data_IF_738127458832
#
_entry.id   IF_738127458832
#
_cell.length_a   1.000
_cell.length_b   1.000
_cell.length_c   1.000
_cell.angle_alpha   90.00
_cell.angle_beta   90.00
_cell.angle_gamma   90.00
#
_symmetry.space_group_name_H-M   'P 1'
#
loop_
_entity.id
_entity.type
_entity.pdbx_description
1 polymer ?
#
# COMPACT_ATOMS: atom_id res chain seq x y z
N UNK A 1 10.73 1.17 20.61
CA UNK A 1 9.18 1.14 21.15
C UNK A 1 9.21 -0.37 21.79
N UNK A 2 10.06 -1.49 21.44
CA UNK A 2 9.61 -2.74 22.23
C UNK A 2 9.16 -3.24 23.69
N UNK A 3 9.96 -2.49 24.18
CA UNK A 3 10.06 -2.58 25.52
C UNK A 3 8.86 -1.79 26.39
N UNK A 4 8.20 -0.48 26.10
CA UNK A 4 7.13 -0.09 26.06
C UNK A 4 5.75 -0.89 25.94
N UNK A 5 5.98 -1.55 24.69
CA UNK A 5 5.04 -2.49 24.35
C UNK A 5 4.71 -4.20 25.25
N UNK A 6 5.85 -4.29 25.77
CA UNK A 6 5.71 -5.76 26.51
C UNK A 6 5.77 -5.36 27.79
N UNK A 7 5.79 -4.11 28.36
CA UNK A 7 5.80 -3.78 30.04
C UNK A 7 4.11 -3.48 29.74
N UNK A 8 3.15 -3.01 28.73
CA UNK A 8 1.71 -2.84 28.40
C UNK A 8 0.95 -3.79 28.81
N UNK A 9 1.40 -4.92 27.88
CA UNK A 9 1.06 -6.32 27.52
C UNK A 9 1.43 -6.78 28.93
N UNK A 10 2.42 -6.65 29.61
CA UNK A 10 2.56 -7.61 31.20
C UNK A 10 1.52 -6.81 32.31
N UNK A 11 1.07 -5.40 32.01
CA UNK A 11 -0.08 -4.83 32.68
C UNK A 11 -1.26 -5.38 32.75
N UNK A 12 -1.29 -5.77 31.31
CA UNK A 12 -2.87 -6.23 30.96
C UNK A 12 -2.81 -7.96 31.14
N UNK A 13 -1.71 -8.66 31.58
CA UNK A 13 -1.92 -9.72 32.12
C UNK A 13 -1.80 -10.67 30.81
N UNK A 14 -1.30 -10.36 29.59
CA UNK A 14 -1.05 -11.18 28.48
C UNK A 14 0.20 -12.03 28.40
N UNK A 15 0.39 -12.83 28.69
CA UNK A 15 1.31 -13.81 28.80
C UNK A 15 1.98 -13.94 27.20
N UNK A 16 2.78 -13.31 27.07
CA UNK A 16 3.69 -13.44 25.59
C UNK A 16 5.09 -13.98 25.68
N UNK A 17 5.17 -15.22 24.74
CA UNK A 17 5.81 -15.88 24.48
C UNK A 17 6.67 -15.96 23.56
N UNK A 18 8.00 -15.19 23.27
CA UNK A 18 8.81 -14.72 22.12
C UNK A 18 9.58 -16.21 21.96
N UNK A 19 10.69 -15.91 21.47
CA UNK A 19 11.80 -16.56 20.16
C UNK A 19 11.36 -18.21 20.33
N UNK A 20 9.82 -18.47 20.21
CA UNK A 20 9.22 -19.44 20.00
C UNK A 20 8.34 -19.47 18.75
N UNK A 21 7.93 -20.50 18.05
CA UNK A 21 7.31 -20.55 17.33
C UNK A 21 5.63 -21.76 17.44
N UNK A 22 4.86 -21.47 16.96
CA UNK A 22 3.41 -22.24 17.17
C UNK A 22 3.31 -23.62 16.12
N UNK A 23 3.85 -24.74 16.66
CA UNK A 23 3.62 -25.63 15.16
C UNK A 23 2.22 -25.89 14.87
N UNK A 24 2.24 -25.59 13.66
CA UNK A 24 1.40 -25.55 13.01
C UNK A 24 0.39 -26.62 12.28
N UNK A 25 1.45 -27.77 12.48
CA UNK A 25 0.77 -29.01 12.76
C UNK A 25 0.20 -29.29 13.61
N UNK A 26 -0.29 -28.96 14.23
CA UNK A 26 -1.26 -29.34 15.49
C UNK A 26 -2.38 -28.71 15.59
N UNK A 27 -2.31 -27.30 14.95
CA UNK A 27 -3.96 -26.71 14.37
C UNK A 27 -4.24 -27.29 13.34
N UNK A 28 -4.14 -28.34 12.76
CA UNK A 28 -4.30 -28.98 11.34
C UNK A 28 -5.47 -29.48 11.61
N UNK A 29 -6.79 -29.48 10.68
CA UNK A 29 -7.91 -30.82 10.87
C UNK A 29 -7.59 -32.17 11.35
N UNK A 30 -8.27 -32.93 12.42
CA UNK A 30 -7.81 -34.10 12.38
C UNK A 30 -6.62 -33.93 13.79
N UNK A 31 -5.78 -33.20 13.70
CA UNK A 31 -4.61 -33.11 14.60
C UNK A 31 -5.67 -32.71 16.16
N UNK A 32 -6.62 -32.47 16.07
CA UNK A 32 -7.23 -31.60 17.46
C UNK A 32 -6.98 -32.45 19.00
N UNK A 33 -6.00 -31.95 19.78
CA UNK A 33 -6.07 -32.55 21.15
C UNK A 33 -7.00 -31.55 22.27
N UNK A 34 -7.72 -32.18 22.89
CA UNK A 34 -8.29 -31.60 24.18
C UNK A 34 -7.19 -31.91 25.68
N UNK A 35 -8.01 -31.02 26.98
CA UNK A 35 -7.76 -30.79 27.91
C UNK A 35 -8.47 -31.56 28.17
N UNK A 36 -8.45 -31.75 29.54
CA UNK A 36 -9.52 -32.63 30.88
C UNK A 36 -10.61 -32.05 30.51
N UNK A 37 -10.51 -30.80 30.50
CA UNK A 37 -11.61 -29.47 30.64
C UNK A 37 -11.95 -28.85 28.93
N UNK A 38 -11.56 -29.94 28.17
CA UNK A 38 -12.36 -29.39 26.50
C UNK A 38 -11.52 -28.16 25.93
N UNK A 39 -10.35 -27.99 26.37
CA UNK A 39 -9.86 -26.73 25.91
C UNK A 39 -8.86 -27.22 24.84
N UNK A 40 -8.64 -26.79 23.45
CA UNK A 40 -7.87 -27.19 22.32
C UNK A 40 -6.39 -27.02 23.25
N UNK A 41 -5.58 -27.87 22.98
CA UNK A 41 -4.52 -28.20 22.84
C UNK A 41 -3.56 -27.36 21.72
N UNK A 42 -2.43 -26.92 21.57
CA UNK A 42 -1.42 -26.73 20.03
C UNK A 42 0.01 -26.25 21.46
N UNK A 43 0.53 -27.00 20.51
CA UNK A 43 2.50 -27.21 20.28
C UNK A 43 3.09 -26.10 20.38
N UNK A 44 4.34 -25.51 20.70
CA UNK A 44 5.36 -24.75 19.88
C UNK A 44 6.24 -26.07 19.55
N UNK A 45 6.92 -25.22 18.44
CA UNK A 45 8.41 -25.76 17.86
C UNK A 45 9.25 -26.20 18.94
N UNK A 46 9.42 -25.76 20.37
CA UNK A 46 10.23 -26.22 21.25
C UNK A 46 9.11 -27.60 22.06
N UNK A 47 8.30 -27.74 21.94
CA UNK A 47 7.34 -28.87 22.80
C UNK A 47 6.35 -28.39 23.61
N UNK A 48 6.76 -26.85 24.11
CA UNK A 48 5.60 -26.33 25.21
C UNK A 48 4.02 -26.45 24.48
N UNK A 49 3.54 -27.33 25.46
CA UNK A 49 2.06 -27.42 25.24
C UNK A 49 1.16 -26.08 26.19
N UNK A 50 0.39 -25.58 25.09
CA UNK A 50 -0.46 -24.71 25.29
C UNK A 50 -2.05 -24.91 25.32
N UNK A 51 -3.16 -24.85 26.23
CA UNK A 51 -4.44 -24.70 26.46
C UNK A 51 -5.45 -23.78 25.69
N UNK A 52 -5.85 -23.62 25.40
CA UNK A 52 -7.01 -22.29 25.42
C UNK A 52 -8.46 -22.48 24.21
N UNK A 53 -9.04 -21.71 24.50
CA UNK A 53 -10.22 -21.67 24.45
C UNK A 53 -10.91 -21.40 22.86
N UNK A 54 -10.13 -20.61 22.39
CA UNK A 54 -9.67 -19.52 21.13
C UNK A 54 -8.15 -19.81 20.33
N UNK A 55 -8.31 -20.15 19.28
CA UNK A 55 -6.56 -20.01 18.78
C UNK A 55 -7.16 -18.77 17.08
N UNK A 56 -6.20 -17.81 17.43
CA UNK A 56 -6.25 -16.65 16.74
C UNK A 56 -5.00 -16.75 16.08
N UNK A 57 -4.72 -17.51 14.73
CA UNK A 57 -3.65 -17.36 13.62
C UNK A 57 -3.47 -16.15 13.42
N UNK A 58 -2.44 -15.26 13.79
CA UNK A 58 -2.20 -14.07 12.61
C UNK A 58 -0.62 -14.13 12.32
N UNK A 59 -0.05 -15.20 11.58
CA UNK A 59 0.98 -15.59 10.98
C UNK A 59 1.51 -15.18 9.77
N UNK A 60 0.78 -13.45 9.55
CA UNK A 60 0.97 -12.58 7.96
C UNK A 60 0.50 -13.14 7.35
N UNK A 61 0.03 -12.37 5.90
CA UNK A 61 -0.94 -12.54 4.59
C UNK A 61 0.44 -13.10 3.73
N UNK A 62 -0.65 -13.29 2.92
CA UNK A 62 0.05 -14.07 1.12
C UNK A 62 -0.52 -12.73 0.11
N UNK A 63 0.21 -12.19 -0.83
CA UNK A 63 -0.54 -11.34 -1.51
C UNK A 63 -1.09 -11.85 -2.72
N UNK A 64 -2.48 -11.11 -2.32
CA UNK A 64 -3.69 -11.42 -3.33
C UNK A 64 -3.17 -10.81 -4.84
N UNK A 65 -2.02 -11.73 -5.64
CA UNK A 65 -1.69 -12.06 -7.06
C UNK A 65 -2.14 -12.59 -8.32
N UNK A 66 -3.29 -13.52 -7.58
CA UNK A 66 -3.95 -14.73 -8.59
C UNK A 66 -4.25 -14.61 -9.92
N UNK A 67 -4.97 -12.96 -9.72
CA UNK A 67 -5.12 -12.68 -10.92
C UNK A 67 -4.33 -12.48 -12.09
N UNK A 68 -3.36 -11.74 -11.83
CA UNK A 68 -1.95 -11.12 -12.24
C UNK A 68 -1.30 -12.56 -12.83
N UNK A 69 -1.29 -13.43 -11.86
CA UNK A 69 0.10 -14.53 -12.31
C UNK A 69 -0.81 -15.55 -12.74
N UNK A 70 -1.81 -15.33 -13.13
CA UNK A 70 -2.78 -16.23 -14.36
C UNK A 70 -2.47 -15.82 -15.72
N UNK A 71 -2.48 -14.24 -15.72
CA UNK A 71 -1.91 -13.78 -16.82
C UNK A 71 -0.74 -13.18 -17.37
N UNK A 72 0.26 -12.70 -16.54
CA UNK A 72 1.27 -12.04 -16.72
C UNK A 72 1.92 -12.94 -15.58
N UNK A 73 2.30 -13.95 -15.86
CA UNK A 73 3.31 -14.36 -14.90
C UNK A 73 4.49 -13.68 -14.41
N UNK A 74 5.49 -13.42 -15.33
CA UNK A 74 6.58 -12.67 -15.76
C UNK A 74 6.69 -11.13 -14.46
N UNK A 75 5.55 -10.91 -14.36
CA UNK A 75 5.50 -9.54 -13.26
C UNK A 75 5.30 -10.05 -11.55
N UNK A 76 5.33 -11.38 -11.36
CA UNK A 76 5.40 -11.84 -10.05
C UNK A 76 6.55 -12.38 -9.62
N UNK A 77 7.17 -11.97 -8.71
CA UNK A 77 8.47 -12.36 -8.06
C UNK A 77 7.96 -13.81 -7.37
N UNK A 78 8.99 -15.31 -7.99
CA UNK A 78 8.70 -16.60 -7.81
C UNK A 78 8.57 -16.75 -6.33
N UNK A 79 9.06 -15.58 -5.36
CA UNK A 79 9.38 -16.46 -4.11
C UNK A 79 8.99 -15.76 -3.23
N UNK A 80 8.33 -14.48 -2.92
CA UNK A 80 7.64 -13.38 -2.46
C UNK A 80 6.36 -13.08 -2.55
N UNK A 81 6.12 -13.75 -3.84
CA UNK A 81 4.60 -13.53 -4.48
C UNK A 81 4.10 -12.30 -4.70
N UNK A 82 4.69 -10.85 -4.32
CA UNK A 82 4.46 -9.98 -5.06
C UNK A 82 4.88 -9.65 -6.31
N UNK A 83 3.84 -8.21 -6.95
CA UNK A 83 3.97 -7.95 -8.05
C UNK A 83 5.01 -7.16 -7.61
N UNK A 84 6.20 -7.57 -9.45
CA UNK A 84 7.11 -6.29 -9.28
C UNK A 84 6.27 -4.71 -9.87
N UNK A 85 6.40 -3.42 -9.37
CA UNK A 85 6.28 -2.54 -9.96
C UNK A 85 7.49 -1.60 -10.37
N UNK A 86 7.27 -0.44 -11.21
CA UNK A 86 7.86 0.38 -11.29
C UNK A 86 7.68 1.98 -9.94
N UNK A 87 8.76 2.50 -9.55
CA UNK A 87 8.14 3.65 -9.13
C UNK A 87 7.10 4.52 -9.40
N UNK A 88 7.11 4.56 -10.25
CA UNK A 88 5.23 5.31 -10.89
C UNK A 88 4.07 4.40 -10.62
N UNK A 89 4.40 2.87 -9.89
CA UNK A 89 3.40 2.04 -9.37
C UNK A 89 2.67 1.15 -10.60
N UNK A 90 3.31 1.33 -11.82
CA UNK A 90 3.21 0.34 -13.13
C UNK A 90 3.68 -1.00 -13.04
N UNK A 91 2.56 -2.23 -13.39
CA UNK A 91 3.85 -3.33 -13.19
C UNK A 91 4.78 -3.37 -14.26
N UNK A 92 5.64 -4.38 -13.72
CA UNK A 92 7.17 -4.12 -14.36
C UNK A 92 7.35 -5.54 -14.84
N UNK A 93 8.12 -5.91 -15.64
CA UNK A 93 8.81 -7.42 -15.84
C UNK A 93 10.08 -7.23 -16.05
N UNK A 94 10.68 -8.18 -15.96
CA UNK A 94 12.83 -8.15 -16.19
C UNK A 94 12.90 -8.06 -17.32
N UNK A 95 13.29 -7.32 -17.55
CA UNK A 95 13.61 -7.07 -19.40
C UNK A 95 14.53 -8.06 -19.95
N UNK A 96 14.09 -9.14 -20.62
CA UNK A 96 15.18 -10.41 -21.77
C UNK A 96 16.81 -9.98 -21.37
N UNK A 97 17.32 -10.67 -20.60
CA UNK A 97 19.09 -10.72 -21.63
C UNK A 97 19.08 -10.93 -22.51
N UNK A 98 19.27 -10.75 -23.38
CA UNK A 98 19.92 -11.14 -24.72
C UNK A 98 20.57 -11.79 -24.90
N UNK A 99 20.94 -13.17 -24.60
CA UNK A 99 22.27 -14.15 -24.64
C UNK A 99 22.73 -13.88 -25.91
N UNK A 100 24.08 -13.66 -26.09
CA UNK A 100 24.35 -13.98 -27.07
C UNK A 100 24.86 -14.89 -28.42
N UNK A 101 23.57 -15.51 -28.25
CA UNK A 101 23.48 -16.80 -29.38
C UNK A 101 23.92 -16.22 -30.50
N UNK A 102 24.89 -17.03 -30.96
CA UNK A 102 25.22 -17.74 -32.12
C UNK A 102 25.22 -17.09 -33.22
N UNK A 103 25.92 -17.25 -34.47
CA UNK A 103 25.76 -16.10 -35.75
C UNK A 103 24.39 -16.67 -36.31
N UNK A 104 23.83 -16.01 -37.00
CA UNK A 104 22.54 -16.19 -37.72
C UNK A 104 22.86 -16.74 -38.98
N UNK A 105 21.38 -17.81 -39.16
CA UNK A 105 21.36 -18.79 -40.24
C UNK A 105 20.95 -17.46 -41.41
N UNK A 106 21.87 -17.77 -42.61
CA UNK A 106 21.35 -16.92 -43.47
C UNK A 106 20.30 -16.98 -44.22
N UNK A 107 19.33 -16.08 -44.50
CA UNK A 107 18.26 -15.80 -45.71
C UNK A 107 17.00 -16.93 -45.48
N UNK A 108 15.70 -16.46 -45.47
CA UNK A 108 14.44 -16.44 -46.21
C UNK A 108 14.00 -15.52 -46.57
N UNK A 109 13.65 -15.04 -47.40
CA UNK A 109 12.84 -14.12 -47.82
C UNK A 109 11.23 -14.44 -47.75
N UNK A 110 10.17 -13.72 -47.33
CA UNK A 110 8.88 -13.55 -47.74
C UNK A 110 7.71 -13.59 -46.58
N UNK A 111 7.53 -12.33 -45.94
CA UNK A 111 6.32 -12.09 -46.08
C UNK A 111 5.50 -10.36 -46.61
N UNK A 112 4.77 -10.51 -46.95
CA UNK A 112 4.05 -9.24 -47.71
C UNK A 112 3.42 -8.12 -46.88
N UNK A 113 4.16 -7.17 -47.50
CA UNK A 113 3.50 -5.64 -46.89
C UNK A 113 1.94 -6.02 -46.55
N UNK A 114 1.89 -5.26 -44.80
CA UNK A 114 0.39 -4.85 -44.54
C UNK A 114 -0.44 -3.91 -45.97
N UNK A 115 -1.52 -4.32 -45.87
CA UNK A 115 -2.89 -3.52 -46.19
C UNK A 115 -3.06 -2.34 -45.50
N UNK A 116 -3.12 -1.13 -46.03
CA UNK A 116 -3.64 -0.32 -45.66
C UNK A 116 -4.98 0.42 -46.64
N UNK A 117 -6.37 0.03 -45.43
CA UNK A 117 -7.39 0.73 -46.14
C UNK A 117 -8.27 0.70 -44.50
N UNK A 118 -8.36 1.93 -43.81
CA UNK A 118 -9.61 2.41 -44.33
C UNK A 118 -11.12 1.66 -44.82
N UNK A 119 -11.80 1.66 -43.98
CA UNK A 119 -13.43 1.80 -44.34
C UNK A 119 -14.00 2.34 -43.37
N UNK A 120 -15.10 3.44 -43.23
CA UNK A 120 -16.20 4.27 -42.74
C UNK A 120 -17.21 2.97 -42.43
N UNK A 121 -17.36 2.63 -41.30
CA UNK A 121 -19.25 2.28 -41.57
C UNK A 121 -20.20 3.39 -40.32
N UNK A 122 -20.97 4.56 -41.21
CA UNK A 122 -22.01 5.27 -40.47
C UNK A 122 -22.76 4.07 -40.04
N UNK A 123 -23.45 3.99 -38.76
CA UNK A 123 -25.12 4.04 -38.30
C UNK A 123 -25.65 5.23 -37.78
N UNK A 124 -26.56 5.02 -38.41
CA UNK A 124 -27.47 6.29 -38.21
C UNK A 124 -28.32 5.97 -36.94
N UNK A 125 -28.21 7.98 -36.24
CA UNK A 125 -29.22 8.33 -34.94
C UNK A 125 -30.68 7.79 -35.17
N UNK A 126 -31.15 7.21 -33.99
CA UNK A 126 -32.77 7.53 -33.63
C UNK A 126 -32.49 8.25 -32.11
N UNK A 127 -33.30 9.49 -32.55
CA UNK A 127 -33.65 10.50 -31.51
C UNK A 127 -34.82 10.15 -30.06
N UNK A 128 -34.39 9.80 -29.34
CA UNK A 128 -35.29 10.30 -28.34
C UNK A 128 -35.12 11.45 -27.12
N UNK A 129 -35.63 12.39 -26.96
CA UNK A 129 -35.63 13.71 -26.06
C UNK A 129 -36.49 12.83 -25.04
N UNK A 130 -36.26 13.81 -24.00
CA UNK A 130 -37.00 14.11 -22.59
C UNK A 130 -36.55 15.36 -21.95
N UNK A 131 -37.06 16.26 -22.39
CA UNK A 131 -37.52 17.71 -21.21
C UNK A 131 -36.78 18.15 -20.30
N UNK A 132 -36.54 19.19 -19.99
CA UNK A 132 -36.50 20.07 -18.58
C UNK A 132 -36.26 19.09 -17.55
N UNK A 133 -35.35 19.98 -16.72
CA UNK A 133 -35.76 19.62 -15.56
C UNK A 133 -34.01 20.59 -14.59
N UNK A 134 -33.98 21.59 -13.72
CA UNK A 134 -33.37 22.38 -13.08
C UNK A 134 -32.37 22.24 -12.95
N UNK A 135 -31.61 23.26 -13.08
CA UNK A 135 -30.50 24.26 -12.64
C UNK A 135 -30.68 24.54 -11.29
N UNK A 136 -30.37 23.97 -10.24
CA UNK A 136 -29.52 24.66 -9.22
C UNK A 136 -27.98 23.48 -8.36
N UNK A 137 -27.04 23.67 -8.66
CA UNK A 137 -25.57 23.95 -8.07
C UNK A 137 -25.04 25.07 -7.77
N UNK A 138 -25.37 25.60 -6.85
CA UNK A 138 -24.63 26.65 -6.70
C UNK A 138 -22.43 26.16 -6.13
N UNK A 139 -21.61 26.40 -6.86
CA UNK A 139 -20.39 26.48 -6.55
C UNK A 139 -19.83 26.56 -5.68
N UNK A 140 -19.32 26.15 -4.71
CA UNK A 140 -18.19 26.85 -3.33
C UNK A 140 -17.76 25.18 -2.79
N UNK A 141 -17.09 24.71 -3.33
CA UNK A 141 -15.99 23.61 -2.87
C UNK A 141 -14.64 24.22 -2.56
N UNK A 142 -14.72 24.80 -1.77
CA UNK A 142 -13.39 25.02 -1.18
C UNK A 142 -12.06 23.64 -1.30
N UNK A 143 -11.12 24.17 -2.11
CA UNK A 143 -10.23 23.28 -2.43
C UNK A 143 -9.40 23.22 -0.66
N UNK A 144 -9.18 22.20 0.34
CA UNK A 144 -8.48 21.79 1.23
C UNK A 144 -8.00 20.91 0.95
N UNK A 145 -6.37 21.62 0.64
CA UNK A 145 -5.58 20.59 0.46
C UNK A 145 -4.95 20.11 1.89
N UNK A 146 -5.20 19.26 2.32
CA UNK A 146 -4.78 18.39 3.74
C UNK A 146 -3.58 17.96 3.32
N UNK A 147 -2.54 18.52 4.08
CA UNK A 147 -1.20 18.07 4.23
C UNK A 147 -0.86 17.24 4.87
N UNK A 148 -0.18 15.96 4.78
CA UNK A 148 0.38 14.91 5.95
C UNK A 148 0.24 15.38 7.45
N UNK A 149 0.64 16.56 7.88
CA UNK A 149 0.68 16.52 9.00
C UNK A 149 -0.83 16.78 10.02
N UNK A 150 -1.84 16.72 8.95
CA UNK A 150 -3.00 16.89 9.84
C UNK A 150 -3.72 15.10 9.91
N UNK A 151 -3.10 14.19 8.82
CA UNK A 151 -3.73 12.49 8.44
C UNK A 151 -3.10 11.71 9.69
N UNK A 152 -2.06 12.01 10.27
CA UNK A 152 -1.44 11.36 11.16
C UNK A 152 -1.69 11.86 12.46
N UNK A 153 -2.96 12.86 12.93
CA UNK A 153 -3.45 13.65 13.84
C UNK A 153 -4.88 13.48 13.99
N UNK A 154 -5.68 13.21 13.09
CA UNK A 154 -7.16 12.52 13.23
C UNK A 154 -7.40 11.63 14.33
N UNK A 155 -6.30 11.19 15.29
CA UNK A 155 -6.16 11.14 16.63
C UNK A 155 -5.84 12.11 17.89
N UNK A 156 -5.54 13.12 17.77
CA UNK A 156 -5.02 14.07 18.60
C UNK A 156 -5.90 15.04 19.06
N UNK A 157 -6.78 14.89 19.59
CA UNK A 157 -7.34 16.21 19.82
C UNK A 157 -7.53 16.36 21.46
N UNK A 158 -6.00 16.91 22.10
CA UNK A 158 -6.51 17.61 23.63
C UNK A 158 -5.00 18.82 23.89
N UNK A 159 -5.25 19.21 23.60
CA UNK A 159 -4.51 20.62 23.84
C UNK A 159 -3.76 20.68 25.20
N UNK A 160 -3.36 20.27 26.01
CA UNK A 160 -2.80 20.61 27.24
C UNK A 160 -1.15 20.96 27.47
N UNK A 161 -0.66 22.14 27.46
CA UNK A 161 0.35 22.33 27.93
C UNK A 161 0.82 22.00 28.91
N UNK A 162 2.34 21.22 28.65
CA UNK A 162 2.96 21.44 30.22
C UNK A 162 4.64 21.17 30.26
N UNK A 163 4.87 21.72 30.90
CA UNK A 163 6.71 22.67 31.30
C UNK A 163 7.34 21.52 31.53
N UNK A 164 8.47 22.01 31.75
CA UNK A 164 10.03 21.41 32.69
C UNK A 164 10.60 20.24 31.53
N UNK A 165 11.88 20.08 31.37
CA UNK A 165 12.89 21.00 32.07
C UNK A 165 14.28 20.50 31.60
N UNK A 166 14.79 21.46 31.29
CA UNK A 166 16.60 20.96 30.49
C UNK A 166 17.21 20.59 31.67
N UNK A 167 18.15 19.36 31.72
CA UNK A 167 19.12 19.43 31.79
C UNK A 167 20.29 17.80 31.86
N UNK A 168 21.70 18.04 31.42
CA UNK A 168 22.34 16.49 31.42
C UNK A 168 22.86 16.17 30.11
N UNK A 169 23.99 17.05 29.65
CA UNK A 169 24.68 16.49 29.14
C UNK A 169 25.82 14.99 29.17
N UNK A 170 25.92 14.38 28.31
CA UNK A 170 27.12 13.38 28.08
C UNK A 170 27.35 12.65 26.82
N UNK A 171 28.53 13.32 26.32
CA UNK A 171 29.13 12.90 25.21
C UNK A 171 29.57 11.59 24.67
N UNK A 172 29.33 11.18 24.02
CA UNK A 172 30.38 9.67 23.58
C UNK A 172 30.29 9.71 21.77
N UNK A 173 30.98 10.02 20.88
CA UNK A 173 31.87 9.38 20.00
C UNK A 173 30.89 8.92 18.61
N UNK A 174 31.39 9.44 17.81
CA UNK A 174 30.86 8.94 16.84
C UNK A 174 31.57 8.23 16.28
N UNK A 175 30.94 6.81 15.47
CA UNK A 175 31.74 6.32 14.21
C UNK A 175 30.86 6.29 13.15
N UNK A 176 31.43 7.04 12.46
CA UNK A 176 31.22 7.50 10.84
C UNK A 176 32.05 6.34 9.85
N UNK A 177 30.42 6.29 9.28
CA UNK A 177 30.84 4.88 8.24
C UNK A 177 30.35 3.67 8.16
N UNK A 178 28.66 3.47 7.45
CA UNK A 178 28.70 2.17 6.60
C UNK A 178 27.24 2.78 5.59
N UNK A 179 26.95 3.98 5.54
CA UNK A 179 25.60 4.74 5.34
C UNK A 179 25.79 4.80 3.60
N UNK A 180 26.58 4.56 2.63
CA UNK A 180 26.73 5.27 1.17
C UNK A 180 26.82 4.55 0.22
N UNK A 181 26.54 2.93 0.53
CA UNK A 181 26.52 1.63 -0.19
C UNK A 181 24.95 1.63 -0.36
N UNK A 182 24.00 1.68 0.41
CA UNK A 182 22.34 1.32 0.01
C UNK A 182 21.71 1.97 -0.83
N UNK A 183 22.34 3.38 -1.15
CA UNK A 183 21.78 4.46 -2.37
C UNK A 183 21.80 4.39 -3.52
N UNK A 184 23.05 3.58 -3.92
CA UNK A 184 23.19 3.12 -5.67
C UNK A 184 22.71 1.97 -5.97
N UNK A 185 22.08 1.20 -5.29
CA UNK A 185 21.68 -0.26 -5.52
C UNK A 185 19.89 -0.02 -5.82
N UNK A 186 19.46 1.03 -5.26
CA UNK A 186 17.84 1.08 -5.58
C UNK A 186 18.01 1.74 -7.15
N UNK A 187 18.01 2.85 -7.35
CA UNK A 187 18.40 3.33 -8.27
C UNK A 187 18.54 2.53 -10.12
N UNK A 188 19.10 1.70 -9.70
CA UNK A 188 19.67 0.78 -10.89
C UNK A 188 18.50 -0.42 -10.76
N UNK A 189 17.40 -0.45 -9.69
CA UNK A 189 16.33 -2.00 -9.66
C UNK A 189 15.42 -1.37 -10.93
N UNK A 190 15.20 -0.33 -10.94
CA UNK A 190 14.43 0.25 -12.39
C UNK A 190 15.09 0.06 -13.81
N UNK A 191 16.51 0.25 -13.75
CA UNK A 191 17.19 -0.19 -14.88
C UNK A 191 17.35 -1.30 -15.93
N UNK A 192 16.53 -2.17 -15.20
CA UNK A 192 16.62 -3.76 -15.26
C UNK A 192 15.05 -4.41 -15.57
N UNK A 193 14.09 -2.94 -15.51
CA UNK A 193 12.67 -3.65 -15.92
C UNK A 193 11.88 -2.80 -16.37
N UNK A 194 10.83 -3.24 -17.68
CA UNK A 194 9.82 -2.65 -18.30
C UNK A 194 8.88 -2.28 -17.70
N UNK A 195 7.56 -1.85 -18.31
CA UNK A 195 6.41 -1.81 -17.93
C UNK A 195 5.40 -2.72 -19.38
N UNK A 196 5.35 -3.80 -19.31
CA UNK A 196 4.34 -4.39 -20.56
C UNK A 196 3.17 -3.81 -20.56
N UNK A 197 2.66 -3.60 -19.96
CA UNK A 197 1.26 -2.68 -19.47
C UNK A 197 1.20 -1.16 -18.97
N UNK A 198 1.26 -0.40 -19.96
CA UNK A 198 1.53 1.04 -19.52
C UNK A 198 0.40 1.17 -18.59
N UNK A 199 -1.15 0.99 -18.32
CA UNK A 199 -2.06 1.15 -18.30
C UNK A 199 -2.52 0.37 -16.95
N UNK A 200 -1.59 -0.84 -16.69
CA UNK A 200 -1.72 -1.26 -14.97
C UNK A 200 -1.00 -0.87 -13.91
N UNK A 201 -1.47 -0.53 -13.19
CA UNK A 201 -1.34 -0.08 -11.65
C UNK A 201 -1.20 -1.39 -10.32
N UNK A 202 -0.71 -1.54 -9.43
CA UNK A 202 -0.61 -2.33 -8.96
C UNK A 202 0.10 -1.33 -7.29
N UNK A 203 -0.45 -1.31 -6.31
CA UNK A 203 -0.84 -0.64 -4.68
C UNK A 203 -0.69 -1.67 -3.99
N UNK A 204 -0.75 -0.90 -2.58
CA UNK A 204 -1.12 -1.45 -1.55
C UNK A 204 -0.22 -3.44 -1.09
N UNK A 205 -0.93 -4.28 -0.42
CA UNK A 205 -0.28 -5.69 -0.14
C UNK A 205 0.14 -6.21 -1.53
N UNK A 206 -0.09 -6.10 -2.52
CA UNK A 206 0.29 -6.88 -3.25
C UNK A 206 1.76 -6.38 -4.13
N UNK A 207 2.02 -5.03 -3.81
CA UNK A 207 2.96 -4.47 -4.80
C UNK A 207 4.76 -4.73 -3.92
N UNK A 208 5.48 -4.93 -4.88
CA UNK A 208 6.65 -4.76 -4.30
C UNK A 208 7.44 -3.47 -4.06
N UNK A 209 6.92 -2.57 -3.29
CA UNK A 209 6.77 -1.34 -3.44
C UNK A 209 8.23 -0.68 -2.56
N UNK A 210 9.28 -1.48 -2.70
CA UNK A 210 10.42 -0.85 -2.53
C UNK A 210 11.16 -0.57 -1.19
N UNK A 211 10.68 -1.27 -0.31
CA UNK A 211 10.45 -2.05 0.60
C UNK A 211 9.75 -1.14 1.78
N UNK A 212 8.55 -0.63 1.10
CA UNK A 212 7.12 -0.24 1.95
C UNK A 212 7.04 -1.40 2.90
N UNK A 213 6.74 -1.54 4.05
CA UNK A 213 5.84 -2.07 4.99
C UNK A 213 4.31 -2.09 4.35
N UNK A 214 4.09 -3.09 4.42
CA UNK A 214 2.53 -3.64 4.58
C UNK A 214 1.81 -2.96 5.50
N UNK A 215 0.96 -1.59 5.01
CA UNK A 215 0.92 -0.50 6.00
C UNK A 215 -0.76 0.49 5.16
N UNK A 216 -1.51 0.91 5.77
CA UNK A 216 -2.53 1.47 5.23
C UNK A 216 -1.89 2.74 4.97
N UNK A 217 -1.19 3.47 5.23
CA UNK A 217 -0.72 4.78 4.85
C UNK A 217 0.35 4.31 3.70
N UNK A 218 0.90 3.79 3.73
CA UNK A 218 1.46 2.83 2.11
C UNK A 218 0.55 3.09 1.33
N UNK A 219 -0.60 1.85 1.31
CA UNK A 219 -1.57 1.85 0.66
C UNK A 219 -2.22 3.12 -0.49
N UNK A 220 -2.21 3.89 1.06
CA UNK A 220 -2.60 5.17 0.87
C UNK A 220 -1.85 5.98 -0.43
N UNK A 221 -0.54 6.24 0.26
CA UNK A 221 0.18 7.18 -1.13
C UNK A 221 0.39 6.10 -2.39
N UNK A 222 0.87 4.83 -2.36
CA UNK A 222 0.60 4.22 -3.18
C UNK A 222 -0.06 4.55 -4.71
N UNK A 223 -1.77 4.59 -3.90
CA UNK A 223 -2.88 5.26 -4.59
C UNK A 223 -2.80 6.41 -5.44
N UNK A 224 -2.46 7.36 -4.26
CA UNK A 224 -2.50 8.64 -4.32
C UNK A 224 -1.61 8.76 -5.66
N UNK A 225 -0.44 8.60 -5.68
CA UNK A 225 0.90 8.35 -7.17
C UNK A 225 0.57 7.53 -8.05
N UNK A 226 -0.25 6.54 -8.12
CA UNK A 226 -1.36 5.88 -9.11
C UNK A 226 -2.08 6.60 -9.84
N UNK A 227 -3.66 7.40 -9.12
CA UNK A 227 -4.11 7.71 -9.31
C UNK A 227 -3.93 9.37 -10.32
N UNK A 228 -2.85 9.92 -9.90
CA UNK A 228 -2.23 11.06 -10.43
C UNK A 228 -1.62 10.50 -11.48
N UNK A 229 -1.01 9.71 -11.56
CA UNK A 229 0.07 9.06 -12.77
C UNK A 229 -0.82 8.22 -13.87
N UNK A 230 -2.59 8.23 -13.44
CA UNK A 230 -3.43 8.05 -14.62
C UNK A 230 -3.93 9.16 -14.87
N UNK A 231 -4.41 9.92 -14.22
CA UNK A 231 -4.83 11.40 -14.84
C UNK A 231 -3.62 11.87 -15.81
N UNK A 232 -2.42 12.04 -15.47
CA UNK A 232 -1.13 12.61 -16.39
C UNK A 232 -1.22 11.25 -17.49
N UNK A 233 -0.98 10.45 -17.84
CA UNK A 233 -1.48 9.28 -19.10
C UNK A 233 -2.57 9.37 -19.71
N UNK A 234 -3.94 9.94 -19.53
CA UNK A 234 -4.83 10.83 -19.54
C UNK A 234 -4.80 12.14 -20.66
N UNK A 235 -4.29 12.95 -20.24
CA UNK A 235 -4.11 14.30 -19.93
C UNK A 235 -3.30 14.31 -21.75
N UNK A 236 -1.77 13.35 -21.32
CA UNK A 236 -0.96 13.38 -22.34
C UNK A 236 -1.45 12.48 -23.35
N UNK A 237 -2.58 11.57 -23.42
CA UNK A 237 -3.63 10.78 -24.61
C UNK A 237 -4.35 12.02 -25.51
N UNK A 238 -5.09 12.81 -24.41
CA UNK A 238 -5.73 14.09 -24.99
C UNK A 238 -4.98 14.78 -26.14
N UNK A 239 -3.66 15.64 -25.35
CA UNK A 239 -2.69 16.34 -26.14
C UNK A 239 -2.33 15.81 -27.24
N UNK A 240 -1.85 14.58 -27.25
CA UNK A 240 -1.91 13.76 -28.34
C UNK A 240 -2.68 13.88 -29.20
N UNK A 241 -4.04 13.46 -29.30
CA UNK A 241 -4.79 13.90 -30.32
C UNK A 241 -5.29 15.54 -30.53
N UNK A 242 -4.94 16.10 -29.79
CA UNK A 242 -5.33 17.82 -29.83
C UNK A 242 -4.46 18.46 -30.86
N UNK A 243 -2.75 18.16 -31.26
CA UNK A 243 -1.64 18.67 -31.33
C UNK A 243 -1.83 18.25 -32.66
N UNK A 244 -2.74 18.16 -33.52
CA UNK A 244 -2.52 18.43 -34.76
C UNK A 244 -2.65 19.83 -35.39
N UNK A 245 -3.22 21.01 -34.52
CA UNK A 245 -3.04 22.02 -34.65
C UNK A 245 -2.80 23.03 -33.13
N UNK A 246 -1.88 23.60 -33.50
CA UNK A 246 -1.60 24.33 -32.10
C UNK A 246 0.03 23.98 -31.46
N UNK A 247 0.71 25.18 -31.29
CA UNK A 247 2.17 24.92 -30.97
C UNK A 247 1.81 26.21 -29.69
N UNK A 248 1.74 25.48 -28.50
CA UNK A 248 1.42 26.44 -27.38
C UNK A 248 2.82 25.87 -26.29
N UNK A 249 3.77 27.05 -26.45
CA UNK A 249 5.14 27.00 -25.70
C UNK A 249 5.39 26.55 -24.20
N UNK A 250 4.16 26.07 -23.18
CA UNK A 250 3.88 25.59 -22.18
C UNK A 250 4.20 24.11 -22.07
N UNK A 251 5.69 23.80 -22.22
CA UNK A 251 6.06 22.63 -21.78
C UNK A 251 5.24 22.14 -20.66
N UNK A 252 4.30 20.99 -20.58
CA UNK A 252 3.88 20.27 -19.43
C UNK A 252 4.81 19.20 -19.23
N UNK A 253 5.58 19.45 -18.18
CA UNK A 253 6.69 18.74 -17.43
C UNK A 253 5.76 17.70 -16.66
N UNK A 254 5.11 16.74 -17.81
CA UNK A 254 4.40 15.73 -18.03
C UNK A 254 4.58 14.36 -16.95
N UNK A 255 5.77 14.38 -16.58
CA UNK A 255 6.61 13.34 -15.91
C UNK A 255 6.02 12.55 -15.25
N UNK A 256 6.06 10.78 -15.17
CA UNK A 256 4.95 10.31 -14.31
C UNK A 256 5.99 10.51 -13.13
N UNK A 257 4.81 10.57 -11.69
CA UNK A 257 5.46 11.04 -10.26
C UNK A 257 6.02 9.27 -9.83
N UNK A 258 6.97 9.66 -9.04
CA UNK A 258 7.79 8.14 -8.34
C UNK A 258 7.63 7.96 -6.75
N UNK A 259 7.00 7.26 -6.55
CA UNK A 259 6.75 6.53 -5.48
C UNK A 259 8.30 6.38 -4.31
N UNK A 260 7.96 7.57 -3.03
CA UNK A 260 9.15 6.99 -2.37
C UNK A 260 8.20 6.23 -1.05
N UNK A 261 8.75 5.19 -0.53
CA UNK A 261 8.15 4.81 0.87
C UNK A 261 8.36 5.75 2.02
N UNK A 262 7.35 5.78 2.94
CA UNK A 262 7.71 6.73 4.12
C UNK A 262 8.62 6.46 5.23
N UNK A 263 9.48 7.10 6.06
CA UNK A 263 9.64 6.17 7.07
C UNK A 263 8.95 5.00 7.92
N UNK A 264 9.35 3.85 8.47
CA UNK A 264 8.85 2.67 9.38
C UNK A 264 7.99 3.89 9.85
N UNK A 265 6.64 3.47 10.36
CA UNK A 265 5.56 3.96 11.06
C UNK A 265 4.68 3.07 11.82
N UNK A 266 4.54 2.56 13.08
CA UNK A 266 4.02 1.63 13.43
C UNK A 266 3.01 2.51 14.95
N UNK A 267 1.93 1.61 14.90
CA UNK A 267 0.71 2.15 16.06
C UNK A 267 0.39 0.75 16.61
N UNK A 268 0.31 0.64 18.05
CA UNK A 268 0.07 -0.47 18.51
C UNK A 268 -1.33 -0.21 19.50
N UNK A 269 -2.72 -0.60 19.23
CA UNK A 269 -3.77 -0.60 20.43
C UNK A 269 -3.42 -1.77 21.35
N UNK A 270 -3.46 -0.98 22.26
CA UNK A 270 -3.09 -1.73 23.71
C UNK A 270 -4.60 -1.68 24.74
N UNK A 271 -5.38 -2.07 24.15
CA UNK A 271 -7.08 -2.13 24.62
C UNK A 271 -7.51 -1.25 24.04
N UNK A 272 -8.87 -0.58 24.71
CA UNK A 272 -9.54 0.52 23.38
C UNK A 272 -9.18 2.28 23.33
N UNK A 273 -8.24 2.52 24.27
CA UNK A 273 -8.35 4.08 24.85
C UNK A 273 -6.63 4.18 24.71
N UNK A 274 -5.78 3.13 24.82
CA UNK A 274 -4.51 3.16 24.94
C UNK A 274 -3.51 2.67 23.91
N UNK A 275 -2.81 3.58 23.49
CA UNK A 275 -1.86 3.01 22.39
C UNK A 275 -0.65 3.32 22.59
N UNK A 276 0.67 2.43 21.70
CA UNK A 276 2.20 3.11 21.61
C UNK A 276 2.54 3.08 20.29
N UNK A 277 2.72 4.16 19.67
CA UNK A 277 3.45 4.40 18.94
C UNK A 277 4.83 4.65 18.47
N UNK A 278 5.16 4.65 17.24
CA UNK A 278 6.88 4.91 16.76
C UNK A 278 6.47 5.37 15.59
N UNK A 279 7.16 6.99 15.39
CA UNK A 279 7.05 7.68 13.92
C UNK A 279 8.30 8.98 14.05
N UNK A 280 8.91 8.24 12.89
CA UNK A 280 10.25 9.11 12.52
C UNK A 280 11.21 8.66 13.61
N UNK A 281 10.93 7.56 14.00
CA UNK A 281 11.84 7.23 15.24
C UNK A 281 11.74 7.68 16.95
N UNK A 282 10.37 8.50 16.78
CA UNK A 282 9.98 8.82 18.22
C UNK A 282 9.02 8.29 18.91
N UNK A 283 8.91 7.44 19.86
CA UNK A 283 8.19 6.73 20.35
C UNK A 283 7.76 7.67 21.91
N UNK A 284 6.36 7.20 21.38
CA UNK A 284 5.23 7.83 22.22
C UNK A 284 4.23 6.63 22.91
N UNK A 285 3.53 6.95 23.93
CA UNK A 285 2.18 6.57 24.18
C UNK A 285 0.84 7.48 24.20
N UNK A 286 -0.05 7.12 23.68
CA UNK A 286 -1.09 7.74 23.87
C UNK A 286 -2.60 7.12 24.91
N UNK A 287 -3.60 7.69 25.50
CA UNK A 287 -4.70 7.37 25.85
C UNK A 287 -5.60 7.64 25.93
N UNK A 288 -6.04 8.39 24.54
CA UNK A 288 -7.04 9.15 24.14
C UNK A 288 -8.10 8.56 23.15
N UNK A 289 -7.93 6.82 22.67
CA UNK A 289 -8.46 6.37 22.09
C UNK A 289 -10.03 6.26 22.03
N UNK A 290 -10.90 6.27 21.09
CA UNK A 290 -12.61 6.16 21.09
C UNK A 290 -12.63 4.66 21.03
N UNK A 291 -14.33 4.37 21.84
CA UNK A 291 -14.64 3.13 21.89
C UNK A 291 -14.60 2.80 20.80
N UNK A 292 -15.27 3.11 19.58
CA UNK A 292 -15.95 2.83 18.29
C UNK A 292 -14.58 2.61 17.14
N UNK A 293 -13.40 3.44 17.92
CA UNK A 293 -11.83 3.23 16.96
C UNK A 293 -13.03 3.97 15.60
N UNK A 294 -13.20 5.33 15.81
CA UNK A 294 -13.72 6.18 14.64
C UNK A 294 -14.08 5.25 13.97
N UNK A 295 -15.00 3.88 13.49
CA UNK A 295 -15.49 3.01 13.03
C UNK A 295 -16.20 4.25 11.72
N UNK A 296 -16.66 4.92 12.10
CA UNK A 296 -17.69 6.03 11.37
C UNK A 296 -16.50 6.59 9.96
N UNK A 297 -15.41 7.13 10.39
CA UNK A 297 -15.00 7.52 9.28
C UNK A 297 -14.91 6.61 7.84
N UNK A 298 -14.60 5.49 8.28
CA UNK A 298 -14.37 4.17 6.87
C UNK A 298 -15.76 5.00 6.16
N UNK A 299 -16.87 5.21 6.19
CA UNK A 299 -18.39 5.24 5.43
C UNK A 299 -17.86 6.83 4.70
N UNK A 300 -17.18 7.46 5.10
CA UNK A 300 -16.91 8.35 4.26
C UNK A 300 -16.18 8.54 2.71
N UNK A 301 -15.28 7.45 3.01
CA UNK A 301 -14.58 6.77 1.58
C UNK A 301 -15.69 6.23 0.61
N UNK A 302 -16.84 5.91 0.91
CA UNK A 302 -17.68 5.32 0.09
C UNK A 302 -18.48 6.81 -0.01
N UNK A 303 -18.41 7.37 0.26
CA UNK A 303 -19.56 8.80 -0.01
C UNK A 303 -20.32 9.54 0.59
N UNK A 304 -20.59 8.37 1.92
CA UNK A 304 -21.47 8.48 3.02
C UNK A 304 -20.86 9.12 4.27
N UNK A 305 -21.06 10.51 3.98
CA UNK A 305 -20.27 11.78 4.96
C UNK A 305 -21.48 12.15 5.98
N UNK A 306 -20.68 13.15 7.17
CA UNK A 306 -22.45 13.50 7.67
C UNK A 306 -23.11 13.04 8.81
N UNK A 307 -23.03 11.35 8.77
CA UNK A 307 -23.16 10.61 9.44
C UNK A 307 -23.32 10.80 11.07
N UNK A 308 -24.45 11.29 12.30
CA UNK A 308 -24.33 10.92 13.64
C UNK A 308 -24.34 9.67 13.81
N UNK A 309 -23.38 9.74 15.20
CA UNK A 309 -23.55 8.19 15.64
C UNK A 309 -25.10 7.40 15.97
N UNK A 310 -26.02 8.38 16.38
CA UNK A 310 -27.44 7.88 15.87
C UNK A 310 -28.29 6.86 14.85
N UNK A 311 -27.24 7.83 13.68
CA UNK A 311 -28.04 7.47 12.52
C UNK A 311 -27.21 6.05 12.05
N UNK A 312 -25.87 5.61 12.73
CA UNK A 312 -25.69 4.55 12.37
C UNK A 312 -25.58 3.21 13.05
N UNK A 313 -26.52 3.89 14.29
CA UNK A 313 -26.90 2.28 15.84
C UNK A 313 -28.75 1.64 14.96
N UNK A 314 -29.27 2.36 13.71
CA UNK A 314 -30.38 1.66 13.14
C UNK A 314 -30.33 0.52 12.33
#
# INVERSE_FOLDING_TARGET
MHTTIMQALENLRVDVILGSRLDLATTRPGAEVYDKIGRRVVRTEDGREIAADLLLLCTGQIPNTTLLSSLYPEVIDEQSKFVHVLRTMQIAAPIPIRTPSSPAPSSLSGFPSSPCMSEMSTFTSSSHTPSDGGSIYDDDEENGMLEMGDLVLALDNGEDEDEYGEEGSSSRLASENDDEEEEDDEVLRDTHLFTPYPHIFVIGDAADAFGAINAGHNAYYQGEVAAQNIVRLIKRDICNIHTTNVIDDEKIEDELELYTPNPPAIKVSLGLTKSVYEINGVIGTKDDGNGDLDAGLMWRYFGVGGLTEDEMLV
#
